data_IF_554133144419
#
_entry.id   IF_554133144419
#
_cell.length_a   1.000
_cell.length_b   1.000
_cell.length_c   1.000
_cell.angle_alpha   90.00
_cell.angle_beta   90.00
_cell.angle_gamma   90.00
#
_symmetry.space_group_name_H-M   'P 1'
#
loop_
_entity.id
_entity.type
_entity.pdbx_description
1 polymer ?
#
# COMPACT_ATOMS: atom_id res chain seq x y z
N UNK A 1 -25.49 18.88 22.97
CA UNK A 1 -25.95 19.49 21.78
C UNK A 1 -25.53 20.98 21.45
N UNK A 2 -25.24 21.68 22.56
CA UNK A 2 -24.67 23.31 22.39
C UNK A 2 -23.02 23.52 22.08
N UNK A 3 -22.28 22.49 23.09
CA UNK A 3 -20.98 22.21 22.82
C UNK A 3 -20.29 21.70 21.60
N UNK A 4 -21.54 20.77 20.96
CA UNK A 4 -20.79 20.35 19.94
C UNK A 4 -20.89 21.29 18.92
N UNK A 5 -22.02 22.25 18.48
CA UNK A 5 -22.18 23.13 18.05
C UNK A 5 -20.80 24.42 18.07
N UNK A 6 -20.81 24.57 19.26
CA UNK A 6 -19.63 25.40 19.65
C UNK A 6 -18.07 25.09 19.04
N UNK A 7 -17.87 23.64 18.86
CA UNK A 7 -16.91 22.95 18.21
C UNK A 7 -16.67 23.02 16.85
N UNK A 8 -18.30 22.74 15.88
CA UNK A 8 -18.13 22.71 14.88
C UNK A 8 -17.90 24.38 14.14
N UNK A 9 -18.42 25.56 15.01
CA UNK A 9 -18.49 26.82 14.55
C UNK A 9 -17.41 27.30 14.72
N UNK A 10 -16.22 26.41 15.43
CA UNK A 10 -14.97 27.14 15.87
C UNK A 10 -14.24 26.32 14.56
N UNK A 11 -14.54 25.30 14.52
CA UNK A 11 -13.69 24.95 13.10
C UNK A 11 -14.14 25.39 11.84
N UNK A 12 -14.97 25.79 12.03
CA UNK A 12 -15.70 26.61 10.80
C UNK A 12 -14.99 27.97 10.57
N UNK A 13 -14.71 28.61 11.31
CA UNK A 13 -14.38 29.89 11.89
C UNK A 13 -12.67 29.66 11.36
N UNK A 14 -12.07 28.95 11.89
CA UNK A 14 -10.89 28.62 11.82
C UNK A 14 -10.23 28.13 9.79
N UNK A 15 -11.34 27.49 9.73
CA UNK A 15 -11.33 27.64 7.86
C UNK A 15 -11.63 28.59 7.45
N UNK A 16 -12.09 29.87 7.64
CA UNK A 16 -12.67 30.94 6.98
C UNK A 16 -11.59 32.16 6.85
N UNK A 17 -10.71 31.75 7.74
CA UNK A 17 -9.77 32.92 8.07
C UNK A 17 -8.59 32.70 7.00
N UNK A 18 -8.39 31.16 6.66
CA UNK A 18 -7.28 31.30 5.49
C UNK A 18 -6.88 31.64 4.23
N UNK A 19 -8.09 32.32 3.83
CA UNK A 19 -8.13 32.68 2.78
C UNK A 19 -6.78 33.75 2.07
N UNK A 20 -5.58 33.46 2.22
CA UNK A 20 -4.17 33.98 1.73
C UNK A 20 -4.52 33.45 0.09
N UNK A 21 -4.61 34.08 -0.91
CA UNK A 21 -4.48 34.01 -2.07
C UNK A 21 -3.29 32.78 -2.71
N UNK A 22 -3.57 31.72 -2.65
CA UNK A 22 -2.82 30.42 -2.90
C UNK A 22 -2.68 30.43 -4.18
N UNK A 23 -1.93 30.42 -5.36
CA UNK A 23 -2.37 30.21 -6.71
C UNK A 23 -2.02 28.38 -6.24
N UNK A 24 -3.31 27.54 -6.65
CA UNK A 24 -2.99 26.70 -6.94
C UNK A 24 -2.30 25.80 -8.19
N UNK A 25 -1.03 24.93 -7.25
CA UNK A 25 -0.50 24.38 -8.38
C UNK A 25 -0.35 22.76 -8.49
N UNK A 26 -0.67 21.94 -10.04
CA UNK A 26 -1.26 21.47 -10.26
C UNK A 26 0.40 20.71 -11.16
N UNK A 27 0.36 19.54 -10.93
CA UNK A 27 1.64 18.68 -11.26
C UNK A 27 1.25 17.27 -11.44
N UNK A 28 1.89 16.10 -12.44
CA UNK A 28 1.55 14.97 -13.22
C UNK A 28 3.04 14.70 -12.83
N UNK A 29 3.02 13.21 -12.72
CA UNK A 29 4.21 12.39 -12.87
C UNK A 29 4.27 10.84 -13.14
N UNK A 30 4.91 10.57 -12.71
CA UNK A 30 5.81 8.85 -13.01
C UNK A 30 6.19 8.59 -11.57
N UNK A 31 6.02 7.13 -11.56
CA UNK A 31 7.08 6.83 -10.18
C UNK A 31 7.17 5.36 -10.28
N UNK A 32 8.26 4.95 -10.08
CA UNK A 32 8.25 3.23 -9.90
C UNK A 32 9.42 3.10 -8.77
N UNK A 33 9.46 1.92 -8.47
CA UNK A 33 10.40 0.81 -7.42
C UNK A 33 10.04 -0.40 -6.92
N UNK A 34 10.45 -0.89 -5.82
CA UNK A 34 10.14 -1.99 -5.11
C UNK A 34 9.39 -2.29 -4.24
N UNK A 35 8.36 -3.34 -4.07
CA UNK A 35 7.24 -3.59 -3.05
C UNK A 35 8.24 -4.72 -2.03
N UNK A 36 7.81 -4.52 -1.08
CA UNK A 36 7.95 -6.11 0.02
C UNK A 36 6.74 -6.33 1.14
N UNK A 37 6.16 -7.20 0.51
CA UNK A 37 4.42 -7.93 0.85
C UNK A 37 5.04 -9.17 1.46
N UNK A 38 3.79 -9.36 2.56
CA UNK A 38 3.67 -10.52 3.34
C UNK A 38 1.75 -9.96 3.51
N UNK A 39 1.57 -11.19 4.18
CA UNK A 39 -0.05 -11.46 4.36
C UNK A 39 0.24 -11.58 5.78
N UNK A 40 -0.95 -10.86 6.41
CA UNK A 40 -1.16 -11.19 8.35
C UNK A 40 -2.46 -12.34 8.39
N UNK A 41 -2.16 -13.42 8.49
CA UNK A 41 -2.76 -14.28 8.45
C UNK A 41 -3.55 -14.87 10.39
N UNK A 42 -4.27 -15.12 10.70
CA UNK A 42 -4.71 -15.77 11.90
C UNK A 42 -5.57 -16.67 11.47
N UNK A 43 -4.91 -18.06 12.35
CA UNK A 43 -3.57 -18.06 12.76
C UNK A 43 -2.69 -18.33 12.06
N UNK A 44 -1.41 -17.50 12.96
CA UNK A 44 0.45 -17.06 11.89
C UNK A 44 0.66 -18.26 11.04
N UNK A 45 0.93 -17.89 10.10
CA UNK A 45 1.97 -18.28 8.62
C UNK A 45 3.53 -17.82 9.12
N UNK A 46 4.18 -18.94 8.92
CA UNK A 46 5.52 -18.43 8.74
C UNK A 46 5.71 -17.86 7.25
N UNK A 47 6.50 -16.98 7.70
CA UNK A 47 6.61 -15.81 6.34
C UNK A 47 7.84 -15.42 5.97
N UNK A 48 8.78 -15.05 4.84
CA UNK A 48 9.33 -13.67 4.67
C UNK A 48 8.68 -12.92 3.59
N UNK A 49 9.04 -11.95 3.72
CA UNK A 49 8.84 -10.67 2.61
C UNK A 49 8.51 -11.38 1.24
N UNK A 50 7.77 -11.38 0.73
CA UNK A 50 7.95 -11.60 -0.90
C UNK A 50 8.66 -10.16 -1.13
N UNK A 51 9.22 -10.39 -2.33
CA UNK A 51 9.58 -8.98 -2.90
C UNK A 51 9.07 -8.76 -4.06
N UNK A 52 8.84 -7.49 -4.69
CA UNK A 52 8.01 -7.47 -6.19
C UNK A 52 7.93 -5.99 -6.57
N UNK A 53 7.50 -5.56 -7.50
CA UNK A 53 7.64 -4.18 -8.25
C UNK A 53 6.58 -3.88 -7.85
N UNK A 54 6.93 -2.38 -8.46
CA UNK A 54 5.79 -1.11 -8.18
C UNK A 54 6.03 -0.19 -9.47
N UNK A 55 5.23 0.19 -10.33
CA UNK A 55 4.90 1.66 -10.96
C UNK A 55 3.40 2.39 -11.34
N UNK A 56 3.53 3.67 -11.34
CA UNK A 56 2.10 4.13 -11.72
C UNK A 56 2.46 5.68 -12.43
N UNK A 57 1.42 6.31 -11.96
CA UNK A 57 1.32 7.70 -12.61
C UNK A 57 0.53 8.42 -10.84
N UNK A 58 1.17 9.78 -11.48
CA UNK A 58 0.77 10.41 -9.84
C UNK A 58 0.23 11.85 -10.33
N UNK A 59 -0.93 11.96 -10.11
CA UNK A 59 -1.27 13.57 -10.34
C UNK A 59 -1.48 14.06 -8.71
N UNK A 60 -1.42 15.34 -8.66
CA UNK A 60 -0.68 16.20 -7.23
C UNK A 60 -1.09 17.78 -7.29
N UNK A 61 -2.27 18.00 -6.45
CA UNK A 61 -2.59 19.31 -6.66
C UNK A 61 -2.74 20.03 -4.96
N UNK A 62 -1.77 20.83 -5.22
CA UNK A 62 -1.84 21.91 -3.87
C UNK A 62 -2.46 23.15 -4.41
N UNK A 63 -3.12 23.56 -2.86
CA UNK A 63 -4.05 24.61 -2.92
C UNK A 63 -3.28 25.50 -1.87
N UNK A 64 -2.85 24.53 -0.91
CA UNK A 64 -2.18 25.78 0.35
C UNK A 64 -1.09 25.78 0.67
N UNK A 65 -0.15 26.48 1.41
CA UNK A 65 1.62 26.46 1.44
C UNK A 65 1.14 25.48 2.49
N UNK A 66 1.84 24.06 2.14
CA UNK A 66 2.25 22.73 2.80
C UNK A 66 1.11 21.57 3.08
N UNK A 67 0.29 22.36 2.17
CA UNK A 67 -0.75 21.03 2.27
C UNK A 67 -1.62 21.02 0.79
N UNK A 68 -1.53 19.79 0.44
CA UNK A 68 -2.46 19.15 -1.20
C UNK A 68 -2.96 18.06 -0.50
N UNK A 69 -3.12 17.24 -1.97
CA UNK A 69 -3.91 16.37 -2.28
C UNK A 69 -3.01 15.33 -3.13
N UNK A 70 -3.00 14.36 -3.35
CA UNK A 70 -2.02 13.36 -4.30
C UNK A 70 -3.23 12.42 -4.32
N UNK A 71 -3.46 12.11 -5.88
CA UNK A 71 -3.89 10.35 -6.35
C UNK A 71 -3.20 9.66 -7.32
N UNK A 72 -3.24 8.57 -6.99
CA UNK A 72 -2.08 8.00 -7.86
C UNK A 72 -2.94 6.88 -8.63
N UNK A 73 -2.44 5.92 -9.71
CA UNK A 73 -2.31 4.77 -10.08
C UNK A 73 -1.86 3.84 -10.11
N UNK A 74 -1.62 3.35 -9.73
CA UNK A 74 -0.23 2.17 -9.75
C UNK A 74 -1.11 0.81 -10.27
N UNK A 75 0.57 0.06 -11.14
CA UNK A 75 0.31 -1.23 -10.75
C UNK A 75 1.38 -1.91 -9.75
N UNK A 76 1.05 -2.44 -9.02
CA UNK A 76 1.93 -3.21 -7.83
C UNK A 76 1.90 -4.74 -7.68
N UNK A 77 2.80 -5.65 -7.95
CA UNK A 77 3.16 -6.74 -6.86
C UNK A 77 3.09 -7.01 -5.42
N UNK A 78 2.01 -7.74 -5.37
CA UNK A 78 2.03 -8.27 -3.47
C UNK A 78 2.08 -9.77 -3.53
N UNK A 79 1.71 -10.27 -2.25
CA UNK A 79 1.55 -11.64 -1.68
C UNK A 79 2.26 -11.72 -0.70
N UNK A 80 2.80 -13.49 -0.64
CA UNK A 80 3.15 -14.00 0.36
C UNK A 80 4.75 -14.83 0.18
N UNK A 81 5.76 -15.39 1.01
CA UNK A 81 6.11 -15.78 0.73
C UNK A 81 5.78 -17.00 1.73
N UNK A 82 6.59 -18.50 1.83
CA UNK A 82 6.39 -18.97 3.01
C UNK A 82 8.03 -19.28 3.64
N UNK A 83 8.29 -19.39 4.51
CA UNK A 83 9.34 -19.88 5.67
C UNK A 83 9.37 -20.82 5.71
N UNK A 84 10.46 -22.01 4.97
CA UNK A 84 10.61 -23.25 5.57
C UNK A 84 11.69 -23.86 6.07
N UNK A 85 12.04 -23.92 6.82
CA UNK A 85 13.07 -23.97 8.10
C UNK A 85 13.72 -25.57 8.06
N UNK A 86 14.51 -25.45 7.97
CA UNK A 86 15.54 -26.74 7.30
C UNK A 86 15.27 -27.51 5.85
N UNK A 87 14.09 -26.64 5.71
CA UNK A 87 13.83 -27.55 3.93
C UNK A 87 14.77 -26.11 2.64
N UNK A 88 14.86 -26.94 1.81
CA UNK A 88 14.94 -26.44 0.36
C UNK A 88 13.40 -26.04 -0.47
N UNK A 89 12.59 -26.04 0.21
CA UNK A 89 11.15 -25.90 -0.53
C UNK A 89 11.04 -24.43 -0.25
N UNK A 90 10.44 -24.05 -1.68
CA UNK A 90 9.69 -22.80 -1.67
C UNK A 90 8.58 -22.71 -2.40
N UNK A 91 7.93 -21.66 -1.64
CA UNK A 91 6.38 -21.26 -2.10
C UNK A 91 6.39 -20.03 -2.22
N UNK A 92 5.82 -19.45 -3.10
CA UNK A 92 5.15 -18.10 -3.11
C UNK A 92 3.78 -18.01 -3.97
N UNK A 93 2.83 -16.87 -3.17
CA UNK A 93 1.86 -16.88 -4.29
C UNK A 93 1.75 -15.57 -4.57
N UNK A 94 1.70 -14.89 -5.72
CA UNK A 94 2.05 -13.59 -5.90
C UNK A 94 0.69 -13.26 -6.50
N UNK A 95 -0.03 -11.29 -6.19
CA UNK A 95 -1.03 -11.24 -6.67
C UNK A 95 -0.06 -9.52 -7.83
N UNK A 96 -1.04 -9.14 -8.70
CA UNK A 96 -0.99 -7.99 -9.19
C UNK A 96 -2.01 -7.48 -8.97
N UNK A 97 -2.11 -6.08 -8.29
CA UNK A 97 -3.04 -5.19 -8.11
C UNK A 97 -3.39 -3.85 -9.02
N UNK A 98 -4.02 -3.11 -9.24
CA UNK A 98 -3.90 -2.23 -9.72
C UNK A 98 -4.83 -1.26 -8.55
N UNK A 99 -3.52 -0.22 -8.20
CA UNK A 99 -4.26 0.55 -6.71
C UNK A 99 -4.53 1.75 -7.01
N UNK A 100 -5.43 2.48 -6.30
CA UNK A 100 -5.47 3.61 -6.35
C UNK A 100 -5.82 4.53 -5.16
N UNK A 101 -4.45 5.25 -4.11
CA UNK A 101 -4.28 6.02 -3.60
C UNK A 101 -4.98 7.21 -3.70
N UNK A 102 -5.82 7.87 -2.46
CA UNK A 102 -5.85 9.03 -2.57
C UNK A 102 -5.44 9.57 -1.29
N UNK A 103 -4.63 10.72 -1.19
CA UNK A 103 -3.65 10.93 -0.27
C UNK A 103 -3.81 12.23 0.14
N UNK A 104 -3.61 12.54 1.39
CA UNK A 104 -3.40 14.03 1.79
C UNK A 104 -1.33 14.13 1.37
N UNK A 105 -1.18 15.17 1.12
CA UNK A 105 0.07 15.69 0.90
C UNK A 105 0.60 16.54 2.23
N UNK A 106 1.34 16.58 2.97
CA UNK A 106 1.49 17.59 3.70
C UNK A 106 3.00 17.38 3.85
N UNK A 107 3.81 18.81 3.37
CA UNK A 107 5.66 19.05 2.97
C UNK A 107 5.70 20.61 3.54
N UNK A 108 6.77 20.00 4.15
CA UNK A 108 7.68 21.13 4.33
C UNK A 108 9.30 21.06 4.23
N UNK A 109 9.72 22.42 4.41
CA UNK A 109 11.19 22.46 3.79
C UNK A 109 11.46 23.98 2.92
N UNK A 110 12.24 23.84 2.29
CA UNK A 110 12.42 25.42 1.09
C UNK A 110 12.44 24.83 0.22
N UNK A 111 12.42 26.03 -1.02
CA UNK A 111 12.34 25.85 -2.23
C UNK A 111 13.07 24.74 -3.57
N UNK A 112 14.55 24.60 -2.30
CA UNK A 112 15.16 23.62 -3.06
C UNK A 112 15.11 21.78 -2.81
N UNK A 113 14.36 21.34 -1.63
CA UNK A 113 14.89 20.28 -0.98
C UNK A 113 13.23 20.68 -0.12
N UNK A 114 12.62 19.43 0.17
CA UNK A 114 10.91 19.30 0.34
C UNK A 114 11.10 17.82 1.34
N UNK A 115 10.66 18.14 2.67
CA UNK A 115 10.30 16.70 3.13
C UNK A 115 8.65 16.94 3.19
N UNK A 116 8.30 15.13 2.98
CA UNK A 116 6.49 15.12 2.70
C UNK A 116 6.21 13.85 3.61
N UNK A 117 4.70 14.19 4.27
CA UNK A 117 3.98 13.03 4.35
C UNK A 117 2.94 13.06 3.28
N UNK A 118 2.46 11.48 3.11
CA UNK A 118 1.26 11.39 2.38
C UNK A 118 0.49 10.59 3.17
N UNK A 119 -1.34 10.52 3.26
CA UNK A 119 -1.92 9.52 4.39
C UNK A 119 -2.89 9.67 3.63
N UNK A 120 -3.60 8.31 3.39
CA UNK A 120 -4.94 8.60 2.82
C UNK A 120 -5.72 6.72 2.87
N UNK A 121 -6.64 7.06 2.12
CA UNK A 121 -7.20 5.43 1.93
C UNK A 121 -6.83 5.37 0.56
N UNK A 122 -7.02 3.98 0.51
CA UNK A 122 -6.38 2.82 -0.82
C UNK A 122 -7.34 2.25 -1.29
N UNK A 123 -7.52 2.22 -2.64
CA UNK A 123 -8.66 0.84 -3.29
C UNK A 123 -8.07 0.09 -4.22
N UNK A 124 -8.00 -1.16 -4.31
CA UNK A 124 -6.59 -2.02 -4.60
C UNK A 124 -7.95 -3.00 -5.66
N UNK A 125 -7.49 -3.06 -7.25
CA UNK A 125 -8.23 -4.96 -7.39
C UNK A 125 -7.20 -5.48 -7.96
N UNK A 126 -7.28 -6.68 -7.39
CA UNK A 126 -6.14 -7.63 -8.24
C UNK A 126 -6.85 -7.86 -9.82
N UNK A 127 -5.57 -7.97 -10.42
CA UNK A 127 -5.81 -8.11 -11.99
C UNK A 127 -5.18 -9.91 -12.36
N UNK A 128 -4.38 -10.39 -11.14
CA UNK A 128 -4.51 -11.92 -11.37
C UNK A 128 -3.12 -12.43 -10.66
N UNK A 129 -3.11 -13.10 -10.20
CA UNK A 129 -2.13 -14.06 -9.71
C UNK A 129 -1.55 -15.06 -10.22
N UNK A 130 -0.34 -16.03 -8.96
CA UNK A 130 0.44 -16.86 -9.76
C UNK A 130 1.07 -17.20 -8.66
N UNK A 131 1.34 -18.91 -8.46
CA UNK A 131 1.91 -19.21 -7.50
C UNK A 131 3.43 -19.48 -8.26
N UNK A 132 4.46 -19.88 -7.39
CA UNK A 132 5.85 -20.46 -7.77
C UNK A 132 6.13 -21.21 -6.60
N UNK A 133 6.27 -22.65 -6.56
CA UNK A 133 6.39 -23.62 -6.04
C UNK A 133 7.61 -24.58 -6.83
N UNK A 134 8.23 -24.83 -5.97
CA UNK A 134 9.57 -26.10 -6.37
C UNK A 134 9.04 -27.72 -6.14
N UNK A 135 7.67 -27.94 -5.84
CA UNK A 135 7.49 -28.89 -5.04
C UNK A 135 5.74 -29.03 -5.36
N UNK A 136 5.04 -30.24 -5.08
CA UNK A 136 3.62 -30.17 -5.75
C UNK A 136 2.82 -30.09 -4.08
N UNK A 137 2.61 -28.48 -3.88
CA UNK A 137 2.04 -27.75 -2.84
C UNK A 137 0.46 -28.59 -2.56
N UNK A 138 0.02 -28.42 -3.88
CA UNK A 138 -1.20 -29.24 -4.06
C UNK A 138 -1.60 -31.02 -2.82
N UNK A 139 -0.34 -31.49 -2.41
CA UNK A 139 -0.20 -32.92 -1.96
C UNK A 139 0.32 -33.12 -1.08
N UNK A 140 0.75 -31.44 -0.23
CA UNK A 140 1.60 -31.08 0.95
C UNK A 140 0.80 -31.74 2.09
N UNK A 141 -0.39 -32.17 2.51
CA UNK A 141 -0.69 -33.01 3.20
C UNK A 141 -0.36 -34.14 3.02
N UNK A 142 -0.06 -34.65 2.38
CA UNK A 142 0.84 -36.19 2.27
C UNK A 142 2.29 -35.94 2.37
N UNK A 143 3.15 -34.71 2.57
CA UNK A 143 4.30 -35.25 2.52
C UNK A 143 4.81 -35.32 3.61
N UNK A 144 6.02 -36.01 4.01
CA UNK A 144 6.60 -35.97 5.48
C UNK A 144 6.77 -35.14 6.11
N UNK A 145 7.28 -33.71 5.56
CA UNK A 145 7.60 -32.78 5.90
C UNK A 145 6.78 -32.12 7.12
N UNK A 146 5.12 -32.19 6.20
CA UNK A 146 4.19 -30.86 6.73
C UNK A 146 3.45 -32.47 7.74
N UNK A 147 3.35 -33.72 7.83
CA UNK A 147 2.73 -34.30 8.53
C UNK A 147 3.28 -34.87 10.11
N UNK A 148 4.58 -34.17 10.39
CA UNK A 148 5.11 -34.10 11.36
C UNK A 148 5.42 -32.40 12.09
N UNK A 149 4.91 -31.32 11.49
CA UNK A 149 4.89 -30.16 11.82
C UNK A 149 3.45 -29.19 12.03
N UNK A 150 3.05 -28.30 13.22
CA UNK A 150 1.90 -28.21 13.41
C UNK A 150 1.95 -26.41 12.33
N UNK A 151 2.93 -26.68 11.41
CA UNK A 151 2.27 -25.83 9.90
C UNK A 151 0.70 -25.86 9.33
N UNK A 152 0.59 -24.47 9.49
CA UNK A 152 -0.76 -24.42 8.25
C UNK A 152 -0.22 -24.56 6.96
N UNK A 153 -1.05 -25.16 6.53
CA UNK A 153 -0.76 -25.63 4.75
C UNK A 153 -1.74 -24.97 4.25
N UNK A 154 -2.97 -24.74 4.49
CA UNK A 154 -4.18 -24.54 4.05
C UNK A 154 -3.91 -23.52 3.17
N UNK A 155 -3.39 -22.54 3.29
CA UNK A 155 -3.38 -21.21 2.62
C UNK A 155 -2.63 -21.46 1.14
N UNK A 156 -2.15 -22.83 0.96
CA UNK A 156 -0.98 -23.13 -0.47
C UNK A 156 -2.23 -23.14 -1.04
N UNK A 157 -3.25 -24.31 -0.89
CA UNK A 157 -4.20 -24.64 -1.75
C UNK A 157 -6.08 -23.80 -2.06
N UNK A 158 -6.03 -23.11 -1.11
CA UNK A 158 -7.36 -21.98 -0.74
C UNK A 158 -7.51 -21.33 -2.01
N UNK A 159 -8.41 -21.22 -2.32
CA UNK A 159 -9.11 -20.28 -3.58
C UNK A 159 -9.25 -18.86 -3.14
N UNK A 160 -8.55 -17.91 -4.09
CA UNK A 160 -8.51 -16.32 -3.52
C UNK A 160 -10.03 -15.72 -3.59
N UNK A 161 -11.06 -15.76 -2.75
CA UNK A 161 -12.40 -15.41 -2.64
C UNK A 161 -12.44 -14.14 -3.24
N UNK A 162 -11.69 -12.75 -2.36
CA UNK A 162 -11.60 -11.37 -2.67
C UNK A 162 -10.38 -10.60 -3.40
N UNK A 163 -10.98 -10.11 -4.73
CA UNK A 163 -9.89 -9.52 -6.14
C UNK A 163 -10.28 -7.94 -5.33
N UNK A 164 -11.43 -7.78 -4.98
CA UNK A 164 -11.12 -6.10 -4.08
C UNK A 164 -10.30 -5.88 -2.87
N UNK A 165 -9.68 -4.92 -3.04
CA UNK A 165 -9.18 -4.61 -1.21
C UNK A 165 -9.38 -3.48 -1.45
N UNK A 166 -9.48 -3.16 0.02
CA UNK A 166 -9.40 -1.12 0.62
C UNK A 166 -8.59 -1.41 1.88
N UNK A 167 -7.84 -0.61 1.87
CA UNK A 167 -7.15 -0.12 3.03
C UNK A 167 -6.43 1.79 3.53
N UNK A 168 -5.77 1.59 4.22
CA UNK A 168 -5.25 3.06 4.62
C UNK A 168 -3.58 2.68 4.24
N UNK A 169 -3.13 3.39 3.36
CA UNK A 169 -1.67 3.83 3.17
C UNK A 169 -1.27 5.09 3.99
N UNK A 170 -0.03 5.05 4.37
CA UNK A 170 0.65 6.11 4.68
C UNK A 170 2.59 6.46 4.11
N UNK A 171 3.12 7.18 4.05
CA UNK A 171 4.06 7.10 3.60
C UNK A 171 5.05 8.55 3.98
N UNK A 172 6.20 8.58 3.57
CA UNK A 172 6.72 9.60 3.94
C UNK A 172 7.88 9.54 3.09
N UNK A 173 8.41 10.96 2.84
CA UNK A 173 9.57 10.96 1.73
C UNK A 173 9.97 12.56 1.30
N UNK A 174 11.18 12.49 0.21
CA UNK A 174 11.64 13.78 0.40
C UNK A 174 11.69 13.79 -1.21
N UNK A 175 11.39 15.53 -1.67
CA UNK A 175 11.02 15.88 -2.89
C UNK A 175 12.59 16.97 -3.33
N UNK A 176 13.12 16.66 -4.46
CA UNK A 176 14.09 17.55 -4.84
C UNK A 176 13.50 18.06 -5.78
N UNK A 177 13.25 20.29 -5.92
CA UNK A 177 12.82 20.72 -6.68
C UNK A 177 14.39 20.89 -7.85
N UNK A 178 14.34 20.44 -9.20
CA UNK A 178 15.53 20.76 -10.24
C UNK A 178 15.27 21.47 -10.84
N UNK A 179 14.37 22.60 -10.80
CA UNK A 179 13.99 23.87 -11.47
C UNK A 179 12.46 23.95 -10.66
N UNK A 180 11.72 25.32 -11.82
CA UNK A 180 10.36 25.48 -11.13
C UNK A 180 9.53 24.60 -11.79
N UNK A 181 9.48 24.02 -12.70
CA UNK A 181 8.54 22.70 -13.27
C UNK A 181 9.53 21.41 -12.90
N UNK A 182 10.04 20.62 -12.39
CA UNK A 182 10.86 19.63 -12.58
C UNK A 182 11.02 19.32 -10.84
N UNK A 183 10.86 17.90 -10.58
CA UNK A 183 11.23 17.74 -9.35
C UNK A 183 11.42 15.98 -9.20
N UNK A 184 12.27 15.67 -8.32
CA UNK A 184 12.43 14.19 -8.11
C UNK A 184 12.48 14.00 -6.66
N UNK A 185 11.18 12.62 -6.40
CA UNK A 185 11.05 12.60 -5.17
C UNK A 185 11.60 10.93 -5.11
N UNK A 186 11.49 10.44 -3.76
CA UNK A 186 11.86 9.30 -3.45
C UNK A 186 10.76 9.18 -1.82
N UNK A 187 10.42 8.13 -2.25
CA UNK A 187 9.38 8.00 -1.11
C UNK A 187 9.35 6.60 -0.55
N UNK A 188 9.19 6.11 0.45
CA UNK A 188 8.90 5.17 1.09
C UNK A 188 7.25 5.13 1.91
N UNK A 189 6.84 3.73 1.68
CA UNK A 189 5.26 4.04 1.71
C UNK A 189 5.04 2.65 2.14
N UNK A 190 3.64 2.68 3.41
CA UNK A 190 3.36 1.35 3.88
C UNK A 190 1.98 1.65 3.71
N UNK A 191 1.34 0.16 3.40
CA UNK A 191 -0.50 0.03 3.20
C UNK A 191 -0.47 -1.01 4.25
N UNK A 192 -1.80 -1.26 4.34
CA UNK A 192 -2.54 -2.28 5.18
C UNK A 192 -3.69 -2.59 5.03
N UNK A 193 -4.00 -3.70 4.28
CA UNK A 193 -5.63 -3.57 4.13
C UNK A 193 -6.69 -4.03 4.85
N UNK A 194 -7.48 -3.94 4.92
CA UNK A 194 -8.70 -3.72 5.81
C UNK A 194 -9.64 -4.66 5.09
N UNK A 195 -9.52 -5.93 4.16
CA UNK A 195 -10.18 -6.71 3.49
C UNK A 195 -9.27 -7.83 3.45
N UNK A 196 -10.11 -9.17 3.95
CA UNK A 196 -9.50 -10.52 4.11
C UNK A 196 -9.60 -10.92 2.41
N UNK A 197 -8.07 -11.31 2.00
CA UNK A 197 -7.65 -11.97 0.64
C UNK A 197 -8.71 -13.78 0.93
N UNK A 198 -8.90 -14.37 2.01
CA UNK A 198 -9.89 -15.42 2.25
C UNK A 198 -10.69 -15.37 2.64
N UNK A 199 -11.51 -16.32 2.88
CA UNK A 199 -13.34 -15.97 3.32
C UNK A 199 -12.56 -16.17 5.15
N UNK A 200 -13.45 -15.67 5.92
CA UNK A 200 -13.09 -15.61 6.88
C UNK A 200 -14.55 -15.64 7.60
N UNK A 201 -15.07 -16.75 7.49
CA UNK A 201 -16.12 -17.45 8.57
C UNK A 201 -16.02 -18.05 9.74
N UNK A 202 -16.90 -18.20 10.49
CA UNK A 202 -16.67 -18.77 11.92
C UNK A 202 -16.14 -20.12 12.02
N UNK A 203 -16.05 -21.06 10.67
CA UNK A 203 -16.01 -22.17 9.93
C UNK A 203 -14.71 -22.08 9.53
N UNK A 204 -14.31 -21.27 9.20
CA UNK A 204 -12.73 -21.23 8.19
C UNK A 204 -11.85 -21.48 8.81
N UNK A 205 -10.76 -21.75 8.27
CA UNK A 205 -9.70 -21.85 8.93
C UNK A 205 -8.95 -20.68 9.56
N UNK A 206 -8.77 -19.61 8.55
CA UNK A 206 -8.47 -18.46 9.17
C UNK A 206 -9.19 -16.96 9.37
N UNK A 207 -9.41 -16.69 10.81
CA UNK A 207 -10.24 -15.66 11.55
C UNK A 207 -9.78 -13.98 10.60
N UNK A 208 -8.66 -14.37 10.24
CA UNK A 208 -7.77 -12.84 8.82
C UNK A 208 -7.00 -12.93 8.15
N UNK A 209 -7.07 -12.50 7.05
CA UNK A 209 -6.09 -12.73 6.51
C UNK A 209 -5.51 -11.41 5.10
N UNK A 210 -4.89 -10.55 6.13
CA UNK A 210 -4.54 -9.09 5.48
C UNK A 210 -3.52 -8.62 4.83
N UNK A 211 -3.67 -7.82 3.72
CA UNK A 211 -2.56 -7.44 3.08
C UNK A 211 -1.61 -6.65 3.62
N UNK A 212 -0.51 -7.07 3.54
CA UNK A 212 0.81 -5.67 4.18
C UNK A 212 1.76 -5.57 3.45
N UNK A 213 2.04 -4.12 3.01
CA UNK A 213 2.92 -3.68 1.78
C UNK A 213 3.74 -2.70 2.37
N UNK A 214 5.03 -3.03 2.00
CA UNK A 214 5.64 -1.64 2.18
C UNK A 214 6.65 -1.33 0.81
N UNK A 215 6.56 -0.10 0.39
CA UNK A 215 7.21 0.13 -1.08
C UNK A 215 8.21 1.35 -0.73
N UNK A 216 9.29 1.26 -1.61
CA UNK A 216 10.49 2.12 -2.34
C UNK A 216 10.33 2.72 -3.44
N UNK A 217 9.76 3.97 -3.75
CA UNK A 217 9.90 4.56 -4.72
C UNK A 217 10.56 5.97 -5.22
N UNK A 218 10.80 5.64 -5.90
CA UNK A 218 11.21 7.06 -7.05
C UNK A 218 10.85 7.45 -7.91
N UNK A 219 9.93 8.87 -8.18
CA UNK A 219 9.38 9.31 -8.58
C UNK A 219 9.91 10.69 -9.44
N UNK A 220 9.39 11.30 -10.42
CA UNK A 220 9.37 12.40 -11.04
C UNK A 220 8.09 13.22 -10.91
N UNK A 221 7.69 14.16 -11.16
CA UNK A 221 6.83 15.69 -11.31
C UNK A 221 7.41 16.16 -12.08
N UNK A 222 6.12 16.63 -13.27
CA UNK A 222 6.21 17.93 -13.53
C UNK A 222 4.88 19.21 -13.22
N UNK A 223 5.32 20.16 -13.00
CA UNK A 223 4.23 21.40 -12.74
C UNK A 223 4.10 21.65 -13.89
N UNK A 224 2.37 21.24 -14.16
CA UNK A 224 1.97 22.35 -15.29
C UNK A 224 1.35 23.46 -14.81
N UNK A 225 1.03 23.75 -13.61
CA UNK A 225 0.52 25.01 -13.01
C UNK A 225 1.16 25.68 -11.81
#
# INVERSE_FOLDING_TARGET
MRRVAFFLTAIAALLATAQTHYEGQISVGAKGGVSLSRVNFNPSVEQIMLPGMTAGVMFRYIEEKNFGLIAELNMTQRGWKENFEESDYNYSHRFTYLELPIMTHIYFGNRRVKGFFNLGPEINVMLGDGIKSNFAYQDAADMEYFTNDTRHIEQMTMDIKNRFDYGICGGAGMEINLNSKHSLLLEGRFYYGLTDIFPNHKTDIFSSSNSMTVTVTLGYFYRLK
#
